data_IF_068096961981
#
_entry.id   IF_068096961981
#
_cell.length_a   1.000
_cell.length_b   1.000
_cell.length_c   1.000
_cell.angle_alpha   90.00
_cell.angle_beta   90.00
_cell.angle_gamma   90.00
#
_symmetry.space_group_name_H-M   'P 1'
#
loop_
_entity.id
_entity.type
_entity.pdbx_description
1 polymer ?
#
# COMPACT_ATOMS: atom_id res chain seq x y z
N UNK A 1 3.39 12.16 -14.79
CA UNK A 1 2.23 12.19 -15.03
C UNK A 1 1.84 12.92 -16.51
N UNK A 2 1.89 12.00 -17.71
CA UNK A 2 1.92 12.86 -19.18
C UNK A 2 0.89 12.18 -19.72
N UNK A 3 -0.68 12.47 -19.88
CA UNK A 3 -1.67 12.32 -20.42
C UNK A 3 -2.75 11.77 -19.41
N UNK A 4 -3.31 12.85 -18.40
CA UNK A 4 -4.51 12.74 -18.62
C UNK A 4 -5.57 13.51 -19.36
N UNK A 5 -6.29 13.38 -19.81
CA UNK A 5 -7.27 13.89 -20.20
C UNK A 5 -7.86 15.12 -19.59
N UNK A 6 -7.98 16.58 -19.82
CA UNK A 6 -8.39 17.90 -19.35
C UNK A 6 -9.28 17.19 -18.97
N UNK A 7 -9.26 18.09 -17.51
CA UNK A 7 -10.53 18.48 -16.26
C UNK A 7 -10.47 16.93 -15.83
N UNK A 8 -9.34 16.10 -15.49
CA UNK A 8 -9.62 14.86 -14.50
C UNK A 8 -8.53 15.59 -13.61
N UNK A 9 -9.03 15.11 -11.93
CA UNK A 9 -8.13 15.54 -10.76
C UNK A 9 -7.02 14.53 -11.01
N UNK A 10 -5.44 14.65 -10.49
CA UNK A 10 -4.65 14.45 -10.67
C UNK A 10 -4.90 12.47 -9.66
N UNK A 11 -4.44 11.47 -9.79
CA UNK A 11 -4.17 10.39 -9.43
C UNK A 11 -3.51 10.56 -7.75
N UNK A 12 -5.17 9.98 -6.67
CA UNK A 12 -4.48 10.14 -5.57
C UNK A 12 -4.02 8.76 -4.85
N UNK A 13 -4.48 7.69 -5.39
CA UNK A 13 -4.31 6.10 -4.98
C UNK A 13 -3.35 5.50 -5.28
N UNK A 14 -2.51 4.50 -4.75
CA UNK A 14 -0.89 3.92 -5.56
C UNK A 14 -2.06 2.42 -5.11
N UNK A 15 -1.43 1.77 -6.44
CA UNK A 15 -2.08 0.63 -7.13
C UNK A 15 -0.75 -0.51 -6.95
N UNK A 16 -1.16 -1.59 -7.08
CA UNK A 16 -0.15 -2.80 -7.81
C UNK A 16 -0.40 -2.69 -9.32
N UNK A 17 0.41 -3.64 -10.01
CA UNK A 17 0.61 -3.76 -11.03
C UNK A 17 -0.71 -4.91 -12.05
N UNK A 18 -1.57 -4.60 -11.50
CA UNK A 18 -2.90 -5.28 -11.49
C UNK A 18 -3.61 -4.64 -11.61
N UNK A 19 -3.57 -3.37 -10.90
CA UNK A 19 -4.66 -2.28 -10.87
C UNK A 19 -4.44 -1.38 -12.05
N UNK A 20 -3.35 -1.38 -12.98
CA UNK A 20 -3.47 -0.48 -14.39
C UNK A 20 -4.59 -0.60 -15.04
N UNK A 21 -4.97 0.93 -15.34
CA UNK A 21 -6.47 1.15 -16.06
C UNK A 21 -7.50 1.58 -15.55
N UNK A 22 -6.96 1.82 -13.77
CA UNK A 22 -8.30 2.13 -13.33
C UNK A 22 -8.30 3.35 -12.35
N UNK A 23 -7.18 4.33 -13.24
CA UNK A 23 -6.87 5.40 -12.33
C UNK A 23 -6.34 5.87 -11.38
N UNK A 24 -5.47 4.90 -11.11
CA UNK A 24 -4.58 4.74 -9.92
C UNK A 24 -2.93 5.04 -10.38
N UNK A 25 -1.92 5.37 -9.43
CA UNK A 25 -0.89 5.40 -9.39
C UNK A 25 -0.03 4.09 -9.15
N UNK A 26 0.08 3.80 -10.42
CA UNK A 26 1.21 2.15 -10.40
C UNK A 26 2.09 1.93 -11.07
N UNK A 27 2.89 0.93 -10.38
CA UNK A 27 4.75 1.17 -11.35
C UNK A 27 3.97 0.98 -12.99
N UNK A 28 4.80 1.35 -13.77
CA UNK A 28 5.22 0.83 -15.22
C UNK A 28 5.72 -0.31 -14.91
N UNK A 29 5.13 -1.36 -16.00
CA UNK A 29 4.90 -2.34 -16.84
C UNK A 29 6.43 -2.66 -17.73
N UNK A 30 7.19 -3.32 -17.59
CA UNK A 30 8.10 -3.38 -18.08
C UNK A 30 7.39 -4.54 -19.54
N UNK A 31 7.50 -3.99 -20.76
CA UNK A 31 7.37 -4.38 -22.28
C UNK A 31 7.89 -5.79 -22.58
N UNK A 32 7.24 -6.61 -23.26
CA UNK A 32 8.24 -7.69 -24.17
C UNK A 32 9.33 -7.32 -24.81
N UNK A 33 10.64 -7.37 -24.48
CA UNK A 33 11.73 -7.18 -25.19
C UNK A 33 12.12 -5.93 -25.41
N UNK A 34 11.65 -5.17 -24.63
CA UNK A 34 11.97 -3.39 -24.07
C UNK A 34 12.36 -3.53 -22.83
N UNK A 35 13.93 -2.76 -22.62
CA UNK A 35 14.26 -2.48 -21.33
C UNK A 35 13.72 -1.00 -20.98
N UNK A 36 13.48 -1.28 -19.13
CA UNK A 36 12.61 -0.25 -18.64
C UNK A 36 13.11 0.64 -18.72
N UNK A 37 12.97 2.49 -18.91
CA UNK A 37 13.77 3.37 -18.97
C UNK A 37 13.95 3.62 -17.85
N UNK A 38 14.96 4.36 -17.84
CA UNK A 38 15.85 4.92 -16.30
C UNK A 38 14.89 5.60 -15.44
N UNK A 39 13.93 6.90 -16.23
CA UNK A 39 13.00 7.57 -15.33
C UNK A 39 11.77 6.59 -14.97
N UNK A 40 11.19 5.43 -15.31
CA UNK A 40 10.80 4.39 -15.50
C UNK A 40 10.92 3.57 -14.09
N UNK A 41 12.18 3.46 -13.73
CA UNK A 41 13.18 2.42 -12.67
C UNK A 41 13.25 3.48 -11.85
N UNK A 42 13.13 4.72 -11.65
CA UNK A 42 13.06 5.57 -10.73
C UNK A 42 11.44 5.74 -10.01
N UNK A 43 11.00 5.85 -11.15
CA UNK A 43 9.31 5.80 -10.50
C UNK A 43 9.37 4.97 -9.95
N UNK A 44 9.21 3.58 -10.51
CA UNK A 44 8.53 2.32 -9.91
C UNK A 44 9.68 2.12 -8.39
N UNK A 45 10.61 2.71 -8.53
CA UNK A 45 11.66 2.36 -7.20
C UNK A 45 10.79 3.51 -5.91
N UNK A 46 10.17 4.63 -5.93
CA UNK A 46 9.81 5.41 -5.12
C UNK A 46 7.99 4.94 -5.06
N UNK A 47 7.82 4.57 -6.04
CA UNK A 47 6.09 3.79 -5.94
C UNK A 47 6.58 2.36 -4.90
N UNK A 48 7.19 1.73 -4.98
CA UNK A 48 7.91 0.45 -4.83
C UNK A 48 8.29 0.78 -3.43
N UNK A 49 8.40 1.50 -2.67
CA UNK A 49 8.90 1.83 -1.71
C UNK A 49 7.90 2.47 -0.48
N UNK A 50 7.11 3.19 -1.10
CA UNK A 50 5.58 2.80 -0.41
C UNK A 50 4.63 1.80 -0.46
N UNK A 51 4.68 1.30 -1.07
CA UNK A 51 4.17 -0.29 -1.08
C UNK A 51 4.98 -1.01 0.03
N UNK A 52 6.04 -1.46 -0.33
CA UNK A 52 6.86 -2.12 0.57
C UNK A 52 6.66 -1.94 2.02
N UNK A 53 5.96 -0.77 2.79
CA UNK A 53 5.63 -0.48 3.89
C UNK A 53 4.54 -0.49 4.15
N UNK A 54 3.74 -0.79 3.47
CA UNK A 54 1.91 -0.95 3.53
C UNK A 54 2.42 -2.90 3.21
N UNK A 55 3.21 -3.09 2.12
CA UNK A 55 2.64 -4.60 2.42
C UNK A 55 3.21 -5.32 3.82
N UNK A 56 4.42 -4.83 4.13
CA UNK A 56 5.23 -4.93 5.35
C UNK A 56 4.07 -5.07 6.52
N UNK A 57 3.43 -3.70 6.46
CA UNK A 57 2.10 -3.47 8.00
C UNK A 57 1.04 -4.73 7.69
N UNK A 58 0.58 -5.23 6.17
CA UNK A 58 -0.57 -5.94 5.87
C UNK A 58 0.03 -7.59 6.41
N UNK A 59 1.18 -7.59 6.09
CA UNK A 59 1.37 -9.35 6.50
C UNK A 59 1.71 -9.27 8.11
N UNK A 60 2.48 -8.08 8.72
CA UNK A 60 2.52 -7.97 10.61
C UNK A 60 0.76 -8.63 10.59
N UNK A 61 0.00 -7.14 9.77
CA UNK A 61 -1.42 -8.09 10.70
C UNK A 61 -2.28 -8.88 10.42
N UNK A 62 -1.83 -10.02 9.17
CA UNK A 62 -2.02 -11.25 9.00
C UNK A 62 -1.53 -12.19 9.95
N UNK A 63 0.12 -12.03 10.78
CA UNK A 63 0.51 -12.96 11.86
C UNK A 63 0.12 -12.51 12.99
N UNK A 64 -1.15 -11.66 13.21
CA UNK A 64 -1.53 -10.84 14.39
C UNK A 64 -1.94 -11.99 15.47
N UNK A 65 -1.82 -12.51 16.05
CA UNK A 65 -2.49 -13.58 17.29
C UNK A 65 -3.77 -12.84 17.67
N UNK A 66 -3.83 -11.39 18.47
CA UNK A 66 -4.80 -10.82 18.17
C UNK A 66 -6.32 -10.71 17.23
N UNK A 67 -5.95 -10.47 16.14
CA UNK A 67 -6.60 -10.76 15.15
C UNK A 67 -6.89 -12.03 14.77
N UNK A 68 -6.30 -13.17 14.36
CA UNK A 68 -6.27 -14.49 14.20
C UNK A 68 -6.88 -15.15 15.09
N UNK A 69 -6.60 -15.43 15.96
CA UNK A 69 -7.39 -16.05 17.41
C UNK A 69 -8.90 -15.27 17.48
N UNK A 70 -9.74 -15.71 17.48
CA UNK A 70 -10.90 -15.04 17.60
C UNK A 70 -11.10 -14.09 18.57
N UNK A 71 -11.51 -13.22 18.66
CA UNK A 71 -11.83 -11.97 19.49
C UNK A 71 -12.33 -11.83 20.25
N UNK A 72 -12.32 -12.44 21.72
CA UNK A 72 -13.25 -12.70 22.82
C UNK A 72 -14.02 -11.50 23.19
N UNK A 73 -13.50 -10.37 23.34
CA UNK A 73 -13.97 -8.84 23.79
C UNK A 73 -15.10 -8.34 23.57
N UNK A 74 -15.63 -7.52 24.12
CA UNK A 74 -16.96 -6.87 23.90
C UNK A 74 -16.77 -6.26 22.54
N UNK A 75 -17.44 -6.60 20.90
CA UNK A 75 -17.03 -5.99 20.45
C UNK A 75 -17.06 -4.21 20.04
N UNK A 76 -17.78 -3.63 21.14
CA UNK A 76 -17.67 -2.61 21.77
C UNK A 76 -15.99 -1.33 22.21
N UNK A 77 -15.71 -2.61 22.28
CA UNK A 77 -13.81 -2.19 22.59
C UNK A 77 -12.82 -2.62 21.61
N UNK A 78 -13.45 -2.97 20.38
CA UNK A 78 -12.04 -3.37 19.10
C UNK A 78 -11.62 -2.19 18.93
N UNK A 79 -12.58 -0.92 18.45
CA UNK A 79 -11.72 0.14 17.94
C UNK A 79 -10.57 0.52 18.83
N UNK A 80 -10.96 0.57 20.20
CA UNK A 80 -9.85 0.56 21.50
C UNK A 80 -8.47 0.16 20.97
N UNK A 81 -8.81 -1.58 21.07
CA UNK A 81 -8.28 -2.44 20.96
C UNK A 81 -6.89 -2.23 19.61
N UNK A 82 -7.61 -2.51 18.88
CA UNK A 82 -6.66 -1.96 17.27
C UNK A 82 -5.96 -1.13 17.09
N UNK A 83 -6.22 0.21 17.69
CA UNK A 83 -5.54 1.56 18.19
C UNK A 83 -4.28 1.24 18.93
N UNK A 84 -4.86 0.73 20.20
CA UNK A 84 -3.56 0.35 20.99
C UNK A 84 -2.32 -0.49 20.31
N UNK A 85 -2.64 -1.52 19.46
CA UNK A 85 -1.88 -2.36 18.34
C UNK A 85 -0.90 -1.53 17.68
N UNK A 86 -2.16 -0.91 16.73
CA UNK A 86 -1.43 0.09 15.87
C UNK A 86 -0.68 1.02 16.42
N UNK A 87 -1.04 2.06 17.40
CA UNK A 87 0.32 2.37 17.86
C UNK A 87 1.45 1.90 18.38
N UNK A 88 1.33 0.73 19.42
CA UNK A 88 2.36 -0.58 19.89
C UNK A 88 3.23 -0.82 18.40
N UNK A 89 2.80 -0.84 16.89
CA UNK A 89 3.65 -1.72 16.00
C UNK A 89 4.09 -0.42 15.01
N UNK A 90 3.83 0.50 14.89
CA UNK A 90 3.94 2.07 13.87
C UNK A 90 4.31 3.12 14.41
N UNK A 91 3.81 3.45 15.84
CA UNK A 91 4.02 4.45 16.87
C UNK A 91 5.49 4.33 17.58
N UNK A 92 5.60 3.03 18.08
CA UNK A 92 6.42 2.60 19.20
C UNK A 92 7.86 2.94 18.25
N UNK A 93 9.16 4.17 18.49
CA UNK A 93 9.92 3.54 18.35
C UNK A 93 10.93 3.79 19.38
N UNK A 94 11.71 2.56 19.46
CA UNK A 94 12.41 2.65 21.04
C UNK A 94 13.62 3.79 20.89
#
# INVERSE_FOLDING_TARGET
PQDLPDGQAPPTHIGDKGYIGLGMITPVRKQPDRPLRKSDKIQNTSVNRIRYVVERAIANLKTWRVLHTGYRRPIQTFPQTITAVLALTFTYTP
#
